data_IF_362776650862
#
_entry.id   IF_362776650862
#
_cell.length_a   1.000
_cell.length_b   1.000
_cell.length_c   1.000
_cell.angle_alpha   90.00
_cell.angle_beta   90.00
_cell.angle_gamma   90.00
#
_symmetry.space_group_name_H-M   'P 1'
#
loop_
_entity.id
_entity.type
_entity.pdbx_description
1 polymer ?
#
# COMPACT_ATOMS: atom_id res chain seq x y z
N UNK A 1 -4.50 12.45 7.45
CA UNK A 1 -6.01 12.42 6.66
C UNK A 1 -5.18 11.81 5.12
N UNK A 2 -5.91 10.40 4.94
CA UNK A 2 -6.01 9.76 3.70
C UNK A 2 -6.74 10.07 2.61
N UNK A 3 -6.20 10.43 1.37
CA UNK A 3 -7.13 10.56 0.21
C UNK A 3 -6.90 10.04 -1.11
N UNK A 4 -7.81 9.11 -1.52
CA UNK A 4 -7.24 8.48 -2.64
C UNK A 4 -8.74 8.19 -3.25
N UNK A 5 -9.06 8.07 -4.34
CA UNK A 5 -9.95 7.69 -5.28
C UNK A 5 -10.74 5.98 -4.91
N UNK A 6 -11.52 5.70 -5.24
CA UNK A 6 -12.44 4.19 -5.10
C UNK A 6 -11.40 3.55 -5.63
N UNK A 7 -11.16 3.99 -7.29
CA UNK A 7 -10.22 3.25 -8.12
C UNK A 7 -9.57 3.97 -9.51
N UNK A 8 -9.27 3.66 -10.07
CA UNK A 8 -8.44 4.15 -11.11
C UNK A 8 -8.85 4.66 -12.04
N UNK A 9 -8.36 5.76 -13.01
CA UNK A 9 -9.48 5.74 -14.52
C UNK A 9 -9.55 4.48 -15.32
N UNK A 10 -10.02 4.64 -16.43
CA UNK A 10 -10.27 3.31 -17.03
C UNK A 10 -9.95 3.19 -18.35
N UNK A 11 -10.71 4.82 -19.01
CA UNK A 11 -10.74 5.18 -19.96
C UNK A 11 -8.92 4.98 -21.02
N UNK A 12 -7.91 5.19 -20.46
CA UNK A 12 -6.64 4.73 -20.39
C UNK A 12 -5.73 4.55 -19.61
N UNK A 13 -6.38 3.62 -19.10
CA UNK A 13 -5.22 2.69 -17.91
C UNK A 13 -6.33 1.75 -17.59
N UNK A 14 -5.63 0.76 -16.61
CA UNK A 14 -6.41 -0.59 -16.22
C UNK A 14 -7.48 -0.39 -15.18
N UNK A 15 -7.59 1.13 -14.70
CA UNK A 15 -8.20 1.29 -13.27
C UNK A 15 -8.07 0.53 -11.95
N UNK A 16 -6.29 -0.50 -11.99
CA UNK A 16 -5.99 -1.20 -10.76
C UNK A 16 -4.87 -0.27 -9.94
N UNK A 17 -4.88 0.80 -10.79
CA UNK A 17 -3.65 1.78 -9.95
C UNK A 17 -4.12 3.35 -9.45
N UNK A 18 -4.25 3.75 -8.24
CA UNK A 18 -4.54 4.97 -8.16
C UNK A 18 -3.53 5.92 -6.76
N UNK A 19 -3.47 7.23 -7.24
CA UNK A 19 -2.76 7.93 -6.37
C UNK A 19 -3.11 7.92 -4.86
N UNK A 20 -2.33 7.79 -3.42
CA UNK A 20 -2.11 8.40 -2.51
C UNK A 20 -2.09 9.71 -2.13
N UNK A 21 -2.75 10.24 -1.35
CA UNK A 21 -2.12 11.47 -0.58
C UNK A 21 -1.88 11.30 0.75
N UNK A 22 -1.29 11.37 1.51
CA UNK A 22 -0.95 10.98 3.02
C UNK A 22 -0.57 12.26 3.19
N UNK A 23 -1.26 12.64 4.20
CA UNK A 23 -0.77 14.17 5.13
C UNK A 23 -0.90 13.43 6.76
N UNK A 24 -0.20 13.45 7.16
CA UNK A 24 0.26 13.80 8.89
C UNK A 24 0.97 14.46 9.61
N UNK A 25 0.89 14.68 10.74
CA UNK A 25 2.09 15.39 11.76
C UNK A 25 2.97 14.81 12.12
N UNK A 26 3.67 15.66 13.07
CA UNK A 26 4.88 15.45 13.42
C UNK A 26 5.26 13.81 13.99
N UNK A 27 3.93 13.48 14.61
CA UNK A 27 3.80 12.49 15.62
C UNK A 27 3.49 11.21 14.70
N UNK A 28 3.56 11.13 13.27
CA UNK A 28 3.42 10.10 12.59
C UNK A 28 4.68 8.86 12.74
N UNK A 29 4.13 7.45 13.31
CA UNK A 29 5.46 6.32 13.26
C UNK A 29 5.48 6.12 11.70
N UNK A 30 5.48 6.53 10.84
CA UNK A 30 6.07 6.61 9.78
C UNK A 30 7.03 6.91 9.12
N UNK A 31 8.04 6.38 8.09
CA UNK A 31 8.82 7.22 7.25
C UNK A 31 8.72 7.61 6.06
N UNK A 32 7.66 8.62 5.91
CA UNK A 32 6.91 8.85 4.97
C UNK A 32 7.20 10.55 4.38
N UNK A 33 7.69 11.68 5.75
CA UNK A 33 7.52 13.03 5.72
C UNK A 33 8.12 13.48 4.12
N UNK A 34 6.99 14.18 2.64
CA UNK A 34 8.05 14.35 2.22
C UNK A 34 8.52 13.85 1.15
N UNK A 35 8.37 13.13 0.90
CA UNK A 35 8.41 12.09 -0.35
C UNK A 35 7.43 11.69 -1.18
N UNK A 36 7.83 11.41 -2.49
CA UNK A 36 7.22 10.79 -3.40
C UNK A 36 7.62 9.28 -3.58
N UNK A 37 6.44 8.74 -3.08
CA UNK A 37 6.89 6.86 -3.53
C UNK A 37 5.78 5.89 -4.46
N UNK A 38 6.70 5.67 -5.43
CA UNK A 38 5.95 5.01 -6.44
C UNK A 38 6.98 3.71 -6.22
N UNK A 39 5.84 2.76 -5.85
CA UNK A 39 5.74 1.35 -5.86
C UNK A 39 6.16 0.47 -7.31
N UNK A 40 6.33 -0.48 -7.72
CA UNK A 40 6.19 -1.17 -8.95
C UNK A 40 4.68 -1.15 -9.01
N UNK A 41 4.14 -1.84 -10.44
CA UNK A 41 3.08 -1.79 -10.84
C UNK A 41 1.95 -2.66 -10.45
N UNK A 42 1.02 -2.91 -10.44
CA UNK A 42 -0.07 -3.91 -10.05
C UNK A 42 0.51 -4.89 -11.13
N UNK A 43 0.41 -6.58 -10.60
CA UNK A 43 0.82 -7.44 -10.91
C UNK A 43 2.43 -7.96 -11.39
N UNK A 44 3.32 -7.08 -10.39
CA UNK A 44 4.76 -7.24 -10.63
C UNK A 44 5.63 -7.36 -9.55
N UNK A 45 6.71 -7.92 -9.42
CA UNK A 45 7.31 -8.08 -8.25
C UNK A 45 7.99 -6.50 -7.33
N UNK A 46 7.68 -6.79 -5.96
CA UNK A 46 7.68 -5.45 -5.12
C UNK A 46 6.54 -4.64 -5.29
N UNK A 47 5.60 -5.05 -6.34
CA UNK A 47 4.14 -4.32 -5.81
C UNK A 47 3.58 -4.28 -4.41
N UNK A 48 2.28 -3.33 -3.81
CA UNK A 48 2.29 -3.51 -2.70
C UNK A 48 0.55 -2.88 -2.73
N UNK A 49 0.02 -3.77 -2.46
CA UNK A 49 -1.57 -3.53 -2.35
C UNK A 49 -2.21 -2.53 -1.27
N UNK A 50 -3.59 -2.41 -1.14
CA UNK A 50 -4.52 -1.84 -0.20
C UNK A 50 -4.22 -2.63 0.76
N UNK A 51 -4.53 -3.99 0.70
CA UNK A 51 -3.78 -4.88 2.13
C UNK A 51 -2.07 -4.32 2.85
N UNK A 52 -1.57 -4.51 2.06
CA UNK A 52 0.06 -3.98 2.52
C UNK A 52 -0.05 -2.86 3.29
N UNK A 53 -0.77 -1.88 2.91
CA UNK A 53 -0.85 -0.43 3.55
C UNK A 53 -1.70 -0.69 4.89
N UNK A 54 -3.10 -1.07 4.96
CA UNK A 54 -3.48 -1.12 6.29
C UNK A 54 -2.72 -1.87 7.01
N UNK A 55 -1.70 -2.93 6.70
CA UNK A 55 -1.22 -3.99 7.01
C UNK A 55 0.23 -2.86 7.99
N UNK A 56 0.53 -2.21 7.18
CA UNK A 56 1.52 -0.91 7.94
C UNK A 56 1.14 -0.10 8.68
N UNK A 57 -0.28 0.35 8.74
CA UNK A 57 -0.75 1.16 9.54
C UNK A 57 -0.77 0.65 10.91
N UNK A 58 -1.35 -0.66 10.69
CA UNK A 58 -2.00 -1.26 11.80
C UNK A 58 -0.36 -1.64 12.48
N UNK A 59 0.79 -2.27 12.10
CA UNK A 59 2.15 -2.32 12.94
C UNK A 59 2.42 -1.49 13.04
N UNK A 60 2.31 0.03 12.84
CA UNK A 60 3.03 0.71 12.91
C UNK A 60 2.10 1.84 14.65
N UNK A 61 1.39 1.34 14.64
CA UNK A 61 0.51 2.00 15.79
C UNK A 61 0.19 0.26 16.70
N UNK A 62 1.13 -0.66 17.10
CA UNK A 62 0.94 -1.53 17.73
C UNK A 62 0.32 -2.55 17.78
N UNK A 63 -0.61 -3.01 16.79
CA UNK A 63 -1.61 -4.09 16.12
C UNK A 63 -0.20 -5.14 15.51
N UNK A 64 0.42 -5.36 15.77
CA UNK A 64 1.10 -6.60 14.61
C UNK A 64 0.10 -7.81 14.17
N UNK A 65 -0.35 -7.26 12.87
CA UNK A 65 -1.27 -8.73 12.07
C UNK A 65 -0.41 -9.39 11.00
N UNK A 66 -0.30 -9.97 10.71
CA UNK A 66 0.88 -10.83 9.48
C UNK A 66 -0.28 -9.92 8.34
N UNK A 67 -1.49 -9.65 7.81
CA UNK A 67 -1.92 -9.16 6.74
C UNK A 67 -3.42 -8.91 6.83
N UNK A 68 -3.59 -7.77 6.83
CA UNK A 68 -4.71 -7.10 6.33
C UNK A 68 -5.83 -7.16 5.42
N UNK A 69 -6.89 -8.07 5.54
CA UNK A 69 -7.92 -8.01 4.00
C UNK A 69 -7.68 -9.25 3.40
N UNK A 70 -8.32 -9.49 2.41
CA UNK A 70 -7.69 -10.57 1.70
C UNK A 70 -6.96 -10.31 0.23
N UNK A 71 -5.77 -11.51 0.26
CA UNK A 71 -5.20 -11.27 -1.21
C UNK A 71 -5.51 -10.87 -2.51
N UNK A 72 -4.81 -10.17 -3.02
CA UNK A 72 -5.12 -10.02 -4.47
C UNK A 72 -4.67 -11.06 -4.92
N UNK A 73 -6.07 -11.45 -6.52
CA UNK A 73 -6.30 -12.74 -7.11
C UNK A 73 -4.63 -12.60 -8.41
N UNK A 74 -4.59 -11.57 -8.28
CA UNK A 74 -3.38 -11.16 -9.66
C UNK A 74 -1.86 -11.64 -9.19
N UNK A 75 -2.19 -11.36 -8.15
CA UNK A 75 -0.51 -11.37 -7.61
C UNK A 75 -0.84 -12.73 -6.75
N UNK A 76 -1.60 -13.20 -6.11
CA UNK A 76 -1.78 -14.77 -5.59
C UNK A 76 -1.02 -15.88 -6.76
N UNK A 77 -1.86 -15.50 -8.29
CA UNK A 77 -1.75 -16.05 -9.36
C UNK A 77 -0.22 -16.37 -9.53
N UNK A 78 0.38 -15.39 -10.09
CA UNK A 78 1.84 -14.76 -10.09
C UNK A 78 2.69 -15.38 -8.87
N UNK A 79 2.61 -15.73 -7.81
CA UNK A 79 3.09 -16.14 -6.76
C UNK A 79 3.64 -15.13 -6.25
N UNK A 80 2.96 -13.65 -6.65
CA UNK A 80 4.63 -12.42 -5.91
C UNK A 80 3.79 -12.58 -4.88
N UNK A 81 4.75 -11.90 -3.49
CA UNK A 81 4.43 -11.37 -2.30
C UNK A 81 3.77 -10.35 -2.64
N UNK A 82 2.82 -10.23 -1.21
CA UNK A 82 1.91 -9.20 -1.03
C UNK A 82 1.33 -9.38 0.57
N UNK A 83 1.78 -10.19 1.16
CA UNK A 83 1.48 -10.33 3.19
C UNK A 83 2.10 -9.22 3.35
N UNK A 84 2.38 -9.13 4.96
CA UNK A 84 3.12 -8.33 5.66
C UNK A 84 3.09 -6.43 5.31
N UNK A 85 3.58 -5.45 6.20
CA UNK A 85 3.81 -4.56 6.05
C UNK A 85 4.71 -3.80 4.72
N UNK A 86 4.89 -2.81 4.44
CA UNK A 86 5.46 -2.32 3.75
C UNK A 86 7.05 -1.78 4.47
N UNK A 87 7.83 -2.39 4.95
CA UNK A 87 8.80 -2.56 5.54
C UNK A 87 9.91 -1.28 5.56
N UNK A 88 9.72 -0.74 4.03
CA UNK A 88 10.26 0.76 3.99
C UNK A 88 10.07 2.39 4.59
N UNK A 89 8.73 2.16 4.50
CA UNK A 89 7.76 3.19 5.73
C UNK A 89 8.22 3.02 7.15
N UNK A 90 8.28 1.53 7.69
CA UNK A 90 8.09 1.54 9.10
C UNK A 90 9.23 2.28 9.61
N UNK A 91 9.25 3.22 10.73
CA UNK A 91 10.09 3.76 11.41
C UNK A 91 11.04 3.11 12.05
#
# INVERSE_FOLDING_TARGET
ILYFPENGEGHHSWGTEAPFIVLAGDNCNLDMTGRYIRLPYHGNEGHKTIGNWYTTLLNAYGNPIEHYGDPDIEMARKKLDQTGAIQQLMS
#
